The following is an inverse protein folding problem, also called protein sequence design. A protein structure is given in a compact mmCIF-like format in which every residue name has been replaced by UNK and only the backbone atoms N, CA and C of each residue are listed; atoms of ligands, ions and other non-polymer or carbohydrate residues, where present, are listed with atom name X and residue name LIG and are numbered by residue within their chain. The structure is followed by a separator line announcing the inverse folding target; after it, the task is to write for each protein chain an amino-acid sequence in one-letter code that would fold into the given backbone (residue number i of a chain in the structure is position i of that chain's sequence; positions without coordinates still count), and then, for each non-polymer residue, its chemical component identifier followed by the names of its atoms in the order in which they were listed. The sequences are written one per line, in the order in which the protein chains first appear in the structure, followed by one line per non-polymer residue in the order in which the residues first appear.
data_IF_040401947560
#
_entry.id   IF_040401947560
#
_cell.length_a   1.000
_cell.length_b   1.000
_cell.length_c   1.000
_cell.angle_alpha   90.00
_cell.angle_beta   90.00
_cell.angle_gamma   90.00
#
_symmetry.space_group_name_H-M   'P 1'
#
loop_
_entity.id
_entity.type
_entity.pdbx_description
1 polymer ?
#
# COMPACT_ATOMS: atom_id res chain seq x y z
N UNK A 1 18.46 -3.16 4.71
CA UNK A 1 18.37 -1.84 4.23
C UNK A 1 17.17 -1.10 5.06
N UNK A 2 17.04 -0.63 6.10
CA UNK A 2 15.45 -0.10 6.99
C UNK A 2 15.50 1.19 5.89
N UNK A 3 14.89 1.44 5.18
CA UNK A 3 14.61 3.11 4.36
C UNK A 3 14.08 3.37 5.83
N UNK A 4 14.02 4.19 6.11
CA UNK A 4 13.08 5.01 7.60
C UNK A 4 12.37 5.90 6.40
N UNK A 5 10.75 5.04 5.75
CA UNK A 5 10.12 5.80 4.98
C UNK A 5 9.29 6.49 6.13
N UNK A 6 8.89 7.68 6.24
CA UNK A 6 8.33 8.02 7.64
C UNK A 6 6.74 7.56 7.45
N UNK A 7 6.58 7.38 8.82
CA UNK A 7 5.15 6.74 9.27
C UNK A 7 4.13 8.25 8.37
N UNK A 8 4.40 9.32 8.42
CA UNK A 8 3.79 10.29 7.71
C UNK A 8 3.70 9.74 5.62
N UNK A 9 4.43 9.17 5.26
CA UNK A 9 4.64 9.19 4.24
C UNK A 9 3.50 7.67 3.80
N UNK A 10 3.55 6.87 4.48
CA UNK A 10 2.78 5.64 4.85
C UNK A 10 1.59 6.51 4.82
N UNK A 11 1.27 6.63 5.80
CA UNK A 11 -0.09 7.59 6.03
C UNK A 11 -0.94 8.32 4.69
N UNK A 12 -0.10 8.81 4.25
CA UNK A 12 -0.58 9.53 2.68
C UNK A 12 -0.44 8.63 1.62
N UNK A 13 0.70 7.34 1.33
CA UNK A 13 0.12 6.95 0.49
C UNK A 13 -1.22 5.95 0.62
N UNK A 14 -1.51 5.52 1.89
CA UNK A 14 -2.97 4.66 2.54
C UNK A 14 -3.78 5.40 1.93
N UNK A 15 -3.91 6.91 2.25
CA UNK A 15 -5.06 7.98 1.76
C UNK A 15 -5.37 7.54 0.27
N UNK A 16 -4.43 8.02 -0.56
CA UNK A 16 -4.09 8.10 -2.09
C UNK A 16 -4.85 6.68 -2.72
N UNK A 17 -4.33 5.60 -2.21
CA UNK A 17 -5.01 4.08 -2.76
C UNK A 17 -6.08 4.19 -2.08
N UNK A 18 -6.44 4.38 -1.47
CA UNK A 18 -7.92 4.25 -0.71
C UNK A 18 -9.07 5.25 -1.79
N UNK A 19 -8.73 6.69 -2.46
CA UNK A 19 -9.27 7.27 -3.15
C UNK A 19 -9.45 6.10 -4.84
N UNK A 20 -11.04 5.76 -5.02
CA UNK A 20 -11.46 5.40 -6.21
C UNK A 20 -10.49 6.35 -7.34
N UNK A 21 -10.04 5.43 -8.17
CA UNK A 21 -9.23 6.01 -9.68
C UNK A 21 -8.00 6.68 -9.40
N UNK A 22 -7.25 6.74 -8.25
CA UNK A 22 -6.03 6.77 -8.58
C UNK A 22 -5.25 5.65 -8.60
N UNK A 23 -4.23 5.43 -9.73
CA UNK A 23 -2.94 4.18 -9.99
C UNK A 23 -2.15 4.53 -8.91
N UNK A 24 -1.49 3.20 -8.95
CA UNK A 24 0.11 3.36 -7.97
C UNK A 24 1.07 3.90 -8.40
N UNK A 25 0.70 4.14 -10.28
CA UNK A 25 2.28 5.03 -10.82
C UNK A 25 2.10 6.79 -10.26
N UNK A 26 0.91 7.03 -10.16
CA UNK A 26 0.38 8.22 -10.00
C UNK A 26 0.43 8.93 -8.51
N UNK A 27 0.13 7.75 -7.84
CA UNK A 27 0.78 8.29 -5.91
C UNK A 27 2.34 7.95 -6.04
N UNK A 28 3.10 7.00 -6.77
CA UNK A 28 4.68 7.11 -7.01
C UNK A 28 5.00 8.43 -6.84
N UNK A 29 4.36 9.03 -8.34
CA UNK A 29 5.12 10.53 -8.66
C UNK A 29 4.36 11.61 -7.30
N UNK A 30 3.40 11.68 -7.39
CA UNK A 30 2.72 12.50 -5.65
C UNK A 30 3.72 12.50 -4.82
N UNK A 31 4.39 11.01 -4.02
CA UNK A 31 5.06 11.19 -2.77
C UNK A 31 6.54 10.77 -3.48
N UNK A 32 7.10 11.20 -5.06
CA UNK A 32 8.25 11.09 -5.02
C UNK A 32 9.41 9.82 -4.87
N UNK A 33 8.31 8.85 -4.81
CA UNK A 33 9.11 7.51 -4.59
C UNK A 33 8.63 6.52 -5.70
N UNK A 34 9.61 5.73 -5.87
CA UNK A 34 10.09 4.54 -6.93
C UNK A 34 8.88 3.90 -6.62
N UNK A 35 8.02 3.34 -7.89
CA UNK A 35 6.90 2.42 -8.12
C UNK A 35 7.46 1.02 -7.37
N UNK A 36 8.55 0.99 -7.21
CA UNK A 36 8.84 -0.30 -5.86
C UNK A 36 8.47 -0.61 -4.68
N UNK A 37 9.09 0.87 -4.02
CA UNK A 37 9.27 0.99 -2.99
C UNK A 37 7.30 0.89 -2.59
N UNK A 38 6.73 2.34 -3.10
CA UNK A 38 5.34 2.18 -2.74
C UNK A 38 4.74 0.52 -2.52
N UNK A 39 4.89 0.04 -4.10
CA UNK A 39 4.73 -1.53 -3.80
C UNK A 39 4.66 -2.34 -2.36
N UNK A 40 6.12 -2.48 -2.38
CA UNK A 40 6.60 -3.10 -1.55
C UNK A 40 5.81 -2.43 0.06
N UNK A 41 6.33 -1.21 0.51
CA UNK A 41 5.30 -0.66 1.16
C UNK A 41 3.83 -0.89 1.47
N UNK A 42 2.78 -1.25 0.42
CA UNK A 42 1.56 -1.71 0.29
C UNK A 42 1.70 -3.41 0.91
N UNK A 43 2.06 -3.77 0.19
CA UNK A 43 2.63 -5.16 0.47
C UNK A 43 2.94 -5.64 1.49
N UNK A 44 3.98 -5.19 2.13
CA UNK A 44 4.21 -5.33 3.75
C UNK A 44 2.57 -5.04 4.56
N UNK A 45 2.07 -4.04 4.27
CA UNK A 45 1.13 -3.73 5.14
C UNK A 45 -0.20 -4.81 5.17
N UNK A 46 -0.32 -4.97 3.58
CA UNK A 46 -1.58 -5.94 3.45
C UNK A 46 -0.84 -7.21 4.30
N UNK A 47 0.00 -7.26 4.10
CA UNK A 47 0.90 -8.82 4.48
C UNK A 47 0.59 -8.84 6.32
N UNK A 48 0.99 -7.67 7.10
CA UNK A 48 1.16 -7.38 8.04
C UNK A 48 -0.53 -7.30 8.71
N UNK A 49 -1.97 -6.89 7.69
CA UNK A 49 -2.74 -6.75 8.43
C UNK A 49 -3.65 -7.94 8.01
N UNK A 50 -3.14 -9.12 7.22
CA UNK A 50 -4.05 -10.24 6.93
C UNK A 50 -4.92 -10.02 5.96
N UNK A 51 -4.85 -9.01 5.14
CA UNK A 51 -5.80 -8.91 4.52
C UNK A 51 -6.17 -10.01 3.58
N UNK A 52 -5.49 -10.79 3.26
CA UNK A 52 -5.68 -11.98 2.40
C UNK A 52 -6.93 -12.89 3.54
N UNK A 53 -7.10 -12.30 4.74
CA UNK A 53 -7.79 -12.80 5.67
C UNK A 53 -9.48 -13.45 4.81
N UNK A 54 -9.57 -11.76 4.37
CA UNK A 54 -11.16 -11.57 3.88
C UNK A 54 -11.23 -12.45 2.53
N UNK A 55 -10.11 -12.95 1.54
CA UNK A 55 -9.82 -13.03 0.76
C UNK A 55 -10.14 -15.12 1.05
N UNK A 56 -9.74 -15.34 2.16
CA UNK A 56 -9.80 -16.59 2.78
C UNK A 56 -11.40 -16.58 2.90
N UNK A 57 -12.19 -15.89 3.54
CA UNK A 57 -13.64 -16.24 4.16
C UNK A 57 -14.80 -15.53 2.32
N UNK A 58 -14.37 -15.83 1.24
CA UNK A 58 -14.82 -15.51 0.23
C UNK A 58 -15.05 -17.21 -0.19
N UNK A 59 -13.55 -18.14 -0.09
CA UNK A 59 -13.81 -19.15 -0.65
C UNK A 59 -14.28 -20.25 0.19
N UNK A 60 -15.05 -19.57 1.22
CA UNK A 60 -15.98 -20.95 2.40
C UNK A 60 -17.40 -20.67 2.23
N UNK A 61 -18.21 -21.16 0.90
CA UNK A 61 -19.12 -21.70 0.72
C UNK A 61 -19.59 -21.20 -0.98
#
# INVERSE_FOLDING_TARGET
MSEHVSDEIKETIFKLISTPGKEIQDIAKEVHLDYEVVMNILSEEYLKNDLDHGRRLCCRY
#
